data_IF_935041633517
#
_entry.id   IF_935041633517
#
_cell.length_a   1.000
_cell.length_b   1.000
_cell.length_c   1.000
_cell.angle_alpha   90.00
_cell.angle_beta   90.00
_cell.angle_gamma   90.00
#
_symmetry.space_group_name_H-M   'P 1'
#
loop_
_entity.id
_entity.type
_entity.pdbx_description
1 polymer ?
#
# COMPACT_ATOMS: atom_id res chain seq x y z
N UNK A 1 -38.97 18.66 3.57
CA UNK A 1 -37.96 18.80 4.01
C UNK A 1 -37.25 17.53 3.54
N UNK A 2 -36.47 17.65 2.42
CA UNK A 2 -35.16 16.66 1.68
C UNK A 2 -34.10 16.79 3.26
N UNK A 3 -33.48 15.36 3.27
CA UNK A 3 -32.67 15.59 4.65
C UNK A 3 -31.67 16.38 3.98
N UNK A 4 -30.65 17.31 4.89
CA UNK A 4 -29.91 17.77 4.48
C UNK A 4 -28.35 16.86 3.95
N UNK A 5 -28.15 15.63 3.89
CA UNK A 5 -27.51 14.76 3.56
C UNK A 5 -27.45 14.69 2.33
N UNK A 6 -28.77 14.73 1.46
CA UNK A 6 -29.20 13.94 0.56
C UNK A 6 -28.06 15.42 -0.47
N UNK A 7 -28.88 16.62 -0.14
CA UNK A 7 -28.19 17.89 -0.99
C UNK A 7 -26.84 17.82 -0.74
N UNK A 8 -26.20 17.25 -0.21
CA UNK A 8 -24.90 18.10 -0.18
C UNK A 8 -23.97 16.87 -1.26
N UNK A 9 -24.61 15.97 -1.24
CA UNK A 9 -24.27 14.52 -1.84
C UNK A 9 -24.53 15.15 -3.53
N UNK A 10 -25.74 16.01 -3.57
CA UNK A 10 -26.45 16.41 -4.98
C UNK A 10 -25.33 17.43 -5.84
N UNK A 11 -25.08 18.54 -4.29
CA UNK A 11 -24.08 19.45 -4.97
C UNK A 11 -22.28 18.81 -5.42
N UNK A 12 -21.92 18.10 -4.46
CA UNK A 12 -20.84 17.14 -5.17
C UNK A 12 -20.81 16.46 -6.17
N UNK A 13 -22.15 15.86 -6.66
CA UNK A 13 -22.25 15.23 -7.90
C UNK A 13 -21.72 15.74 -9.07
N UNK A 14 -22.75 17.18 -9.18
CA UNK A 14 -23.26 18.43 -10.11
C UNK A 14 -21.68 18.79 -10.23
N UNK A 15 -20.70 18.85 -9.26
CA UNK A 15 -19.69 19.83 -9.14
C UNK A 15 -18.51 18.83 -9.80
N UNK A 16 -18.52 17.76 -9.33
CA UNK A 16 -17.87 17.07 -10.28
C UNK A 16 -17.75 16.95 -11.78
N UNK A 17 -18.80 16.82 -12.37
CA UNK A 17 -19.29 17.03 -13.58
C UNK A 17 -18.90 17.96 -14.17
N UNK A 18 -19.07 19.32 -13.61
CA UNK A 18 -19.02 20.36 -14.37
C UNK A 18 -17.15 20.64 -14.21
N UNK A 19 -16.87 20.62 -13.18
CA UNK A 19 -15.43 21.19 -12.69
C UNK A 19 -14.27 20.07 -13.45
N UNK A 20 -14.72 18.37 -13.87
CA UNK A 20 -13.60 17.77 -14.30
C UNK A 20 -13.76 18.23 -15.81
N UNK A 21 -14.88 18.71 -16.85
CA UNK A 21 -14.74 18.99 -17.72
C UNK A 21 -13.81 20.27 -17.98
N UNK A 22 -14.46 21.45 -17.35
CA UNK A 22 -13.73 23.02 -17.96
C UNK A 22 -12.85 23.44 -16.85
N UNK A 23 -12.23 22.33 -15.53
CA UNK A 23 -11.50 22.61 -14.57
C UNK A 23 -12.39 23.87 -13.41
N UNK A 24 -11.07 24.30 -12.64
CA UNK A 24 -11.68 25.30 -11.51
C UNK A 24 -12.08 26.43 -11.87
N UNK A 25 -11.35 26.70 -13.16
CA UNK A 25 -11.43 28.12 -13.21
C UNK A 25 -12.54 28.96 -13.87
N UNK A 26 -12.68 27.89 -15.36
CA UNK A 26 -14.01 28.27 -16.22
C UNK A 26 -15.51 27.66 -15.97
N UNK A 27 -15.13 27.11 -14.56
CA UNK A 27 -17.22 25.79 -14.24
C UNK A 27 -17.26 27.41 -13.25
N UNK A 28 -18.46 27.53 -12.82
CA UNK A 28 -19.17 28.49 -11.89
C UNK A 28 -20.12 28.48 -10.83
N UNK A 29 -20.16 28.35 -9.90
CA UNK A 29 -21.09 28.56 -8.69
C UNK A 29 -22.57 28.51 -9.15
N UNK A 30 -22.85 29.11 -10.11
CA UNK A 30 -24.27 29.21 -11.00
C UNK A 30 -24.36 27.84 -11.87
N UNK A 31 -22.91 27.48 -12.42
CA UNK A 31 -23.27 26.40 -13.47
C UNK A 31 -23.66 24.93 -12.67
N UNK A 32 -22.81 24.99 -11.28
CA UNK A 32 -23.21 23.88 -10.63
C UNK A 32 -24.68 23.91 -10.08
N UNK A 33 -25.01 24.85 -9.46
CA UNK A 33 -26.32 24.99 -9.03
C UNK A 33 -27.43 24.47 -9.81
N UNK A 34 -27.24 24.59 -11.11
CA UNK A 34 -28.05 24.33 -12.15
C UNK A 34 -27.91 23.55 -12.57
N UNK A 35 -26.49 22.56 -12.84
CA UNK A 35 -26.84 21.38 -12.74
C UNK A 35 -27.45 20.60 -11.75
N UNK A 36 -27.09 21.05 -10.30
CA UNK A 36 -27.47 20.11 -8.76
C UNK A 36 -29.04 20.13 -8.81
N UNK A 37 -30.27 21.51 -9.77
CA UNK A 37 -31.13 21.70 -9.99
C UNK A 37 -31.49 22.52 -8.70
N UNK A 38 -30.76 23.24 -8.02
CA UNK A 38 -31.01 23.98 -6.85
C UNK A 38 -30.73 25.17 -6.68
N UNK A 39 -30.81 26.76 -6.20
CA UNK A 39 -30.99 27.53 -6.45
C UNK A 39 -29.05 27.85 -5.77
N UNK A 40 -28.41 28.37 -5.82
CA UNK A 40 -26.71 29.18 -5.99
C UNK A 40 -26.24 29.60 -4.30
N UNK A 41 -27.41 30.23 -3.67
CA UNK A 41 -27.36 30.33 -2.38
C UNK A 41 -27.38 28.96 -1.36
N UNK A 42 -27.63 27.98 -1.85
CA UNK A 42 -28.28 26.72 -1.68
C UNK A 42 -26.28 26.16 -0.57
N UNK A 43 -25.54 26.10 -2.28
CA UNK A 43 -24.33 25.95 -2.07
C UNK A 43 -23.30 26.77 -1.35
N UNK A 44 -23.48 27.76 -0.86
CA UNK A 44 -22.72 28.52 0.36
C UNK A 44 -23.42 28.32 1.38
N UNK A 45 -24.19 27.45 1.96
CA UNK A 45 -24.76 26.67 3.21
C UNK A 45 -23.69 26.01 3.49
N UNK A 46 -23.08 25.15 2.22
CA UNK A 46 -22.15 23.75 2.59
C UNK A 46 -20.88 24.05 2.45
N UNK A 47 -20.42 24.92 1.61
CA UNK A 47 -19.37 25.55 1.00
C UNK A 47 -18.95 26.89 0.83
N UNK A 48 -17.67 27.24 1.32
CA UNK A 48 -17.25 28.63 1.78
C UNK A 48 -17.18 29.09 0.52
N UNK A 49 -16.68 28.87 -0.76
CA UNK A 49 -16.12 28.70 -2.09
C UNK A 49 -15.80 27.65 -3.25
N UNK A 50 -16.21 27.73 -4.42
CA UNK A 50 -16.04 26.79 -5.17
C UNK A 50 -14.69 25.78 -4.95
N UNK A 51 -13.72 26.53 -4.23
CA UNK A 51 -12.60 25.72 -4.29
C UNK A 51 -12.81 24.90 -2.95
N UNK A 52 -13.03 25.13 -1.54
CA UNK A 52 -13.57 24.17 -0.58
C UNK A 52 -14.56 23.09 -0.92
N UNK A 53 -15.24 23.45 -2.28
CA UNK A 53 -16.00 22.46 -2.17
C UNK A 53 -15.33 21.79 -3.47
N UNK A 54 -14.21 22.44 -4.30
CA UNK A 54 -13.55 21.18 -5.02
C UNK A 54 -12.95 20.16 -3.70
N UNK A 55 -12.01 20.68 -3.03
CA UNK A 55 -10.82 20.01 -2.06
C UNK A 55 -12.02 18.60 -1.11
N UNK A 56 -13.48 19.54 -0.87
CA UNK A 56 -14.21 18.42 0.17
C UNK A 56 -14.83 17.07 -0.47
N UNK A 57 -14.96 17.85 -1.71
CA UNK A 57 -15.23 16.70 -3.08
C UNK A 57 -14.42 15.49 -3.24
N UNK A 58 -12.90 16.21 -3.26
CA UNK A 58 -11.72 15.29 -3.64
C UNK A 58 -11.54 14.34 -2.36
N UNK A 59 -12.08 14.98 -0.80
CA UNK A 59 -11.74 14.40 0.62
C UNK A 59 -12.93 13.54 0.95
N UNK A 60 -14.11 13.38 -0.10
CA UNK A 60 -14.83 12.49 0.04
C UNK A 60 -14.90 11.19 -0.67
N UNK A 61 -14.26 11.51 -1.95
CA UNK A 61 -13.81 10.64 -3.16
C UNK A 61 -12.67 10.31 -2.03
N UNK A 62 -11.28 10.56 -1.21
CA UNK A 62 -10.32 9.66 -1.06
C UNK A 62 -10.95 8.92 0.38
N UNK A 63 -12.14 9.05 1.14
CA UNK A 63 -12.48 8.26 1.94
C UNK A 63 -13.33 7.62 1.72
N UNK A 64 -13.58 7.31 0.84
CA UNK A 64 -14.86 6.08 0.12
C UNK A 64 -13.52 5.12 -0.48
N UNK A 65 -12.19 5.59 -1.08
CA UNK A 65 -11.17 4.82 -1.70
C UNK A 65 -10.50 4.68 -0.66
N UNK A 66 -9.96 4.92 0.27
CA UNK A 66 -9.31 4.53 1.82
C UNK A 66 -10.64 3.35 2.42
N UNK A 67 -12.06 3.14 2.52
CA UNK A 67 -12.85 2.39 3.05
C UNK A 67 -13.02 1.16 2.10
N UNK A 68 -12.79 1.26 0.46
CA UNK A 68 -12.90 0.07 -0.43
C UNK A 68 -11.39 -0.83 -0.40
N UNK A 69 -10.34 0.48 -0.61
CA UNK A 69 -9.06 -0.28 -0.32
C UNK A 69 -8.64 -1.06 1.01
N UNK A 70 -9.04 -1.03 2.30
CA UNK A 70 -9.19 -1.36 3.79
C UNK A 70 -9.83 -2.81 3.72
N UNK A 71 -10.91 -2.75 2.71
CA UNK A 71 -11.55 -3.77 2.57
C UNK A 71 -11.34 -4.90 1.80
N UNK A 72 -10.72 -4.83 0.53
CA UNK A 72 -9.97 -5.60 0.07
C UNK A 72 -8.57 -6.37 0.23
N UNK A 73 -8.14 -5.23 1.09
CA UNK A 73 -6.47 -5.77 1.86
C UNK A 73 -7.05 -6.66 3.12
N UNK A 74 -8.32 -6.35 3.64
CA UNK A 74 -8.57 -7.24 4.71
C UNK A 74 -8.47 -8.50 4.53
N UNK A 75 -7.74 -9.86 5.19
CA UNK A 75 -8.11 -10.85 5.26
C UNK A 75 -6.47 -11.28 4.43
N UNK A 76 -5.95 -10.85 4.18
CA UNK A 76 -4.33 -10.79 3.12
C UNK A 76 -3.13 -11.45 4.04
N UNK A 77 -2.57 -12.03 4.37
CA UNK A 77 -1.77 -11.97 5.46
C UNK A 77 -0.14 -11.03 4.65
N UNK A 78 0.17 -12.06 3.96
CA UNK A 78 1.61 -11.65 3.04
C UNK A 78 1.41 -10.22 2.49
N UNK A 79 2.36 -9.70 3.15
CA UNK A 79 2.95 -7.91 2.68
C UNK A 79 3.31 -8.01 1.09
N UNK A 80 3.63 -8.53 0.65
CA UNK A 80 3.82 -8.80 -0.80
C UNK A 80 2.33 -8.68 -1.44
N UNK A 81 1.64 -9.77 -1.23
CA UNK A 81 0.19 -9.94 -1.82
C UNK A 81 -0.74 -8.68 -1.65
N UNK A 82 -0.73 -7.75 -0.60
CA UNK A 82 -1.35 -6.90 0.30
C UNK A 82 -0.93 -5.40 -0.67
N UNK A 83 0.74 -5.30 -0.88
CA UNK A 83 1.17 -4.46 -1.91
C UNK A 83 1.25 -4.63 -2.94
N UNK A 84 0.96 -5.65 -4.18
CA UNK A 84 0.32 -5.98 -5.36
C UNK A 84 -1.02 -5.89 -5.22
N UNK A 85 -1.88 -6.17 -4.64
CA UNK A 85 -3.80 -5.73 -4.49
C UNK A 85 -3.77 -4.41 -4.30
N UNK A 86 -2.77 -3.54 -3.29
CA UNK A 86 -2.94 -2.03 -3.84
C UNK A 86 -2.66 -1.63 -4.82
N UNK A 87 -1.82 -1.75 -5.60
CA UNK A 87 -1.20 -1.40 -6.69
C UNK A 87 -2.01 -1.79 -7.90
N UNK A 88 -3.42 -3.46 -7.78
CA UNK A 88 -3.81 -3.57 -8.73
C UNK A 88 -4.96 -2.27 -8.68
N UNK A 89 -5.58 -2.19 -7.18
CA UNK A 89 -6.69 -1.69 -7.10
C UNK A 89 -6.61 -0.07 -7.01
N UNK A 90 -5.49 0.59 -6.88
CA UNK A 90 -5.20 1.83 -7.13
C UNK A 90 -5.60 2.49 -9.21
N UNK A 91 -4.52 1.26 -9.76
CA UNK A 91 -4.65 1.64 -11.13
C UNK A 91 -6.46 1.27 -11.74
N UNK A 92 -7.53 0.22 -11.13
CA UNK A 92 -8.22 0.41 -11.64
C UNK A 92 -9.30 1.11 -11.28
N UNK A 93 -9.32 1.48 -9.66
CA UNK A 93 -10.04 2.44 -9.20
C UNK A 93 -9.90 3.74 -10.32
N UNK A 94 -8.69 4.25 -10.60
CA UNK A 94 -8.20 5.47 -11.36
C UNK A 94 -8.75 5.86 -12.86
N UNK A 95 -9.04 4.10 -13.55
CA UNK A 95 -9.20 3.67 -14.99
C UNK A 95 -10.59 3.69 -14.52
N UNK A 96 -11.51 3.95 -13.71
CA UNK A 96 -12.96 3.53 -13.66
C UNK A 96 -13.36 5.11 -13.31
N UNK A 97 -12.53 5.94 -12.65
CA UNK A 97 -12.81 7.84 -12.04
C UNK A 97 -12.10 8.23 -12.18
N UNK A 98 -11.79 8.39 -14.38
CA UNK A 98 -11.17 9.67 -14.67
C UNK A 98 -11.08 11.32 -13.87
N UNK A 99 -12.76 11.30 -14.02
CA UNK A 99 -13.30 12.66 -13.62
C UNK A 99 -12.66 13.04 -12.49
N UNK A 100 -12.75 12.16 -11.24
CA UNK A 100 -11.68 12.70 -9.76
C UNK A 100 -10.46 12.71 -9.68
N UNK A 101 -9.79 11.86 -11.08
CA UNK A 101 -8.22 11.66 -11.26
C UNK A 101 -7.70 12.86 -11.70
N UNK A 102 -8.47 13.49 -12.75
CA UNK A 102 -7.98 14.67 -13.33
C UNK A 102 -8.30 15.47 -12.51
N UNK A 103 -9.39 16.09 -11.87
CA UNK A 103 -9.22 16.81 -10.50
C UNK A 103 -8.33 17.21 -9.47
N UNK A 104 -7.58 15.79 -8.79
CA UNK A 104 -7.35 15.37 -7.90
C UNK A 104 -5.37 16.03 -8.52
N UNK A 105 -5.20 15.44 -9.51
CA UNK A 105 -4.12 15.64 -10.38
C UNK A 105 -3.86 17.30 -10.81
N UNK A 106 -4.40 17.87 -11.36
CA UNK A 106 -4.64 19.34 -12.09
C UNK A 106 -4.95 20.20 -11.54
N UNK A 107 -5.92 20.06 -10.82
CA UNK A 107 -6.52 20.96 -10.09
C UNK A 107 -6.09 21.04 -8.25
N UNK A 108 -6.00 20.09 -7.69
CA UNK A 108 -6.09 20.55 -6.08
C UNK A 108 -4.22 19.98 -5.86
N UNK A 109 -3.53 19.17 -6.28
CA UNK A 109 -1.92 19.14 -6.70
C UNK A 109 -1.14 20.08 -6.53
N UNK A 110 -1.68 21.28 -7.76
CA UNK A 110 -1.39 22.23 -8.83
C UNK A 110 -1.77 23.44 -7.31
N UNK A 111 -2.63 23.14 -6.69
CA UNK A 111 -2.71 24.30 -5.66
C UNK A 111 -2.36 24.49 -3.90
N UNK A 112 -1.42 24.78 -4.14
CA UNK A 112 -0.85 25.30 -2.02
C UNK A 112 -2.21 25.44 -1.37
N UNK A 113 -3.28 25.90 -1.31
CA UNK A 113 -4.23 25.75 -0.22
C UNK A 113 -4.85 24.80 -0.21
N UNK A 114 -4.57 23.55 -1.06
CA UNK A 114 -5.22 22.26 -1.17
C UNK A 114 -3.85 20.97 0.15
N UNK A 115 -3.22 21.40 0.83
CA UNK A 115 -2.28 21.07 1.43
C UNK A 115 -2.41 21.59 2.78
N UNK A 116 -3.34 22.36 2.81
CA UNK A 116 -3.65 23.02 4.20
C UNK A 116 -5.24 22.47 4.55
N UNK A 117 -5.72 21.75 3.57
CA UNK A 117 -7.28 21.46 3.83
C UNK A 117 -7.43 20.14 4.29
N UNK A 118 -8.37 20.07 5.16
CA UNK A 118 -8.42 18.45 6.03
C UNK A 118 -8.84 17.47 4.98
N UNK A 119 -8.98 17.77 3.90
CA UNK A 119 -8.96 16.96 2.84
C UNK A 119 -7.44 16.22 2.55
N UNK A 120 -6.73 16.61 2.43
CA UNK A 120 -5.20 15.96 2.43
C UNK A 120 -4.73 15.26 3.05
N UNK A 121 -5.38 15.46 4.99
CA UNK A 121 -5.34 14.81 5.59
C UNK A 121 -5.63 12.94 5.23
N UNK A 122 -6.50 12.78 4.29
CA UNK A 122 -7.25 11.90 3.52
C UNK A 122 -6.01 11.32 2.55
N UNK A 123 -5.47 12.03 1.87
CA UNK A 123 -4.09 11.56 0.97
C UNK A 123 -3.08 10.94 1.54
N UNK A 124 -2.83 12.05 2.61
CA UNK A 124 -1.55 11.10 3.49
C UNK A 124 -2.08 9.70 4.20
N UNK A 125 -2.91 9.68 4.77
CA UNK A 125 -3.78 8.30 5.20
C UNK A 125 -3.62 7.38 3.84
N UNK A 126 -4.25 7.19 2.89
CA UNK A 126 -4.22 6.68 1.77
C UNK A 126 -2.62 6.51 1.14
N UNK A 127 -1.32 6.98 1.22
CA UNK A 127 -0.47 7.30 1.22
C UNK A 127 0.46 6.21 2.29
N UNK A 128 -0.12 6.49 3.47
CA UNK A 128 0.14 5.83 4.74
C UNK A 128 -0.01 4.13 5.44
N UNK A 129 -1.40 3.99 4.14
CA UNK A 129 -1.53 2.52 4.35
C UNK A 129 -0.62 1.28 3.39
N UNK A 130 0.26 2.34 2.17
CA UNK A 130 1.17 1.74 1.36
C UNK A 130 2.10 1.45 2.25
N UNK A 131 2.76 2.66 3.14
CA UNK A 131 4.00 2.60 3.98
C UNK A 131 3.67 1.82 5.34
N UNK A 132 2.36 1.36 5.97
CA UNK A 132 1.91 0.26 6.62
C UNK A 132 2.05 -1.24 6.06
N UNK A 133 1.96 -1.52 4.50
CA UNK A 133 2.19 -2.62 3.91
C UNK A 133 3.46 -3.11 3.87
N UNK A 134 4.93 -1.65 3.78
CA UNK A 134 5.85 -2.05 3.20
C UNK A 134 6.46 -2.22 4.71
N UNK A 135 6.16 -1.74 5.96
CA UNK A 135 6.85 -1.86 7.30
C UNK A 135 6.31 -3.16 7.78
N UNK A 136 5.21 -4.01 7.58
CA UNK A 136 4.65 -4.87 7.93
C UNK A 136 5.56 -6.30 7.51
N UNK A 137 5.92 -5.76 6.12
CA UNK A 137 6.77 -6.66 4.69
C UNK A 137 8.19 -6.60 5.91
N UNK A 138 8.63 -5.62 6.05
CA UNK A 138 10.48 -5.33 6.71
C UNK A 138 10.24 -6.24 8.43
N UNK A 139 8.84 -6.06 8.58
CA UNK A 139 8.76 -6.84 10.25
C UNK A 139 8.59 -8.41 10.09
N UNK A 140 8.13 -9.14 8.92
CA UNK A 140 8.35 -10.24 8.75
C UNK A 140 8.87 -10.77 8.26
N UNK A 141 10.41 -10.26 7.58
CA UNK A 141 11.23 -10.33 7.16
C UNK A 141 11.07 -10.88 5.25
N UNK A 142 9.89 -10.10 4.90
CA UNK A 142 9.69 -10.70 3.36
C UNK A 142 10.36 -9.71 2.59
N UNK A 143 10.43 -8.06 3.45
CA UNK A 143 11.09 -7.40 2.35
C UNK A 143 12.47 -6.60 3.41
N UNK A 144 13.39 -6.09 2.28
CA UNK A 144 14.62 -5.61 2.83
C UNK A 144 14.40 -4.60 4.38
N UNK A 145 15.64 -4.28 5.45
CA UNK A 145 15.26 -3.50 6.03
C UNK A 145 16.09 -2.56 6.15
N UNK A 146 16.96 -2.50 4.61
CA UNK A 146 17.86 -1.43 4.46
C UNK A 146 17.44 -0.54 3.55
N UNK A 147 16.15 -0.35 3.28
CA UNK A 147 15.66 0.72 2.24
C UNK A 147 14.92 1.92 2.60
N UNK A 148 14.64 3.04 2.46
CA UNK A 148 14.03 4.03 3.00
C UNK A 148 12.62 3.58 2.20
N UNK A 149 11.50 3.20 3.15
CA UNK A 149 10.62 2.95 2.97
C UNK A 149 9.42 4.26 2.26
N UNK A 150 9.89 5.50 2.75
CA UNK A 150 8.91 6.46 2.35
C UNK A 150 9.43 6.82 0.89
N UNK A 151 10.85 6.26 0.84
CA UNK A 151 11.25 6.87 -0.80
C UNK A 151 10.68 5.79 -1.60
N UNK A 152 10.76 4.29 -1.41
CA UNK A 152 9.91 3.08 -1.89
C UNK A 152 8.77 3.83 -2.22
N UNK A 153 7.70 3.81 -1.14
CA UNK A 153 6.24 4.20 -1.13
C UNK A 153 6.21 5.61 -2.22
N UNK A 154 7.05 6.37 -2.55
CA UNK A 154 6.70 7.67 -3.41
C UNK A 154 6.87 7.39 -4.42
N UNK A 155 8.12 6.65 -4.93
CA UNK A 155 8.49 5.79 -6.50
C UNK A 155 7.43 5.33 -6.85
N UNK A 156 6.49 4.23 -6.18
CA UNK A 156 5.42 3.30 -6.31
C UNK A 156 4.19 4.09 -6.90
N UNK A 157 3.90 5.34 -5.67
CA UNK A 157 2.62 5.93 -6.39
C UNK A 157 2.83 7.26 -7.27
N UNK A 158 3.88 7.57 -7.20
CA UNK A 158 4.88 8.56 -8.67
C UNK A 158 4.67 7.90 -9.76
N UNK A 159 4.75 6.20 -10.24
CA UNK A 159 4.16 5.38 -10.97
C UNK A 159 3.26 5.25 -11.49
N UNK A 160 2.17 5.10 -10.31
CA UNK A 160 0.70 5.00 -10.26
C UNK A 160 0.11 6.57 -11.20
N UNK A 161 0.10 7.70 -10.48
CA UNK A 161 0.02 9.04 -10.69
C UNK A 161 0.38 8.92 -12.65
N UNK A 162 1.86 8.31 -12.69
CA UNK A 162 2.47 8.48 -14.44
C UNK A 162 1.15 7.79 -15.05
N UNK A 163 1.22 6.44 -14.98
CA UNK A 163 -0.07 5.65 -15.97
C UNK A 163 -1.01 6.52 -15.84
N UNK A 164 -1.64 7.16 -14.44
CA UNK A 164 -3.06 7.71 -14.80
C UNK A 164 -3.08 8.85 -16.08
N UNK A 165 -1.83 9.69 -15.91
CA UNK A 165 -1.38 11.02 -17.01
C UNK A 165 -1.66 10.71 -18.14
N UNK A 166 -0.80 9.50 -18.30
CA UNK A 166 -0.74 9.03 -19.44
C UNK A 166 -1.97 8.21 -20.40
N UNK A 167 -3.18 7.96 -19.24
CA UNK A 167 -4.21 7.76 -19.81
C UNK A 167 -4.95 8.86 -20.22
N UNK A 168 -5.44 10.15 -19.36
CA UNK A 168 -5.70 11.37 -19.54
C UNK A 168 -5.25 11.89 -20.99
N UNK A 169 -3.97 11.85 -21.37
CA UNK A 169 -3.65 11.86 -22.32
C UNK A 169 -3.46 11.30 -23.25
N UNK A 170 -4.60 10.43 -23.37
CA UNK A 170 -5.19 8.90 -24.33
C UNK A 170 -3.93 8.32 -25.02
N UNK A 171 -2.85 8.02 -24.16
CA UNK A 171 -1.49 7.16 -24.87
C UNK A 171 -2.08 5.63 -24.37
N UNK A 172 -2.13 4.92 -25.19
CA UNK A 172 -2.40 3.45 -24.78
C UNK A 172 -1.62 3.03 -23.10
N UNK A 173 -1.66 2.58 -22.80
CA UNK A 173 -1.00 2.43 -21.57
C UNK A 173 -0.96 0.91 -21.12
N UNK A 174 -2.52 -0.11 -21.98
CA UNK A 174 -2.48 -1.47 -22.19
C UNK A 174 -3.54 -1.58 -20.82
N UNK A 175 -3.70 -2.72 -20.22
CA UNK A 175 -4.77 -3.35 -19.33
C UNK A 175 -3.99 -2.99 -18.14
N UNK A 176 -4.92 -2.72 -17.08
CA UNK A 176 -4.80 -2.68 -15.51
C UNK A 176 -3.68 -3.43 -15.08
N UNK A 177 -4.19 -4.95 -15.43
CA UNK A 177 -3.42 -5.78 -14.95
C UNK A 177 -2.02 -5.94 -15.73
N UNK A 178 -1.83 -5.78 -16.63
CA UNK A 178 -0.46 -5.49 -17.57
C UNK A 178 0.60 -4.57 -17.02
N UNK A 179 -0.25 -3.27 -16.73
CA UNK A 179 0.38 -2.44 -15.87
C UNK A 179 1.08 -2.72 -14.59
N UNK A 180 0.14 -3.18 -13.84
CA UNK A 180 0.74 -3.93 -12.40
C UNK A 180 1.47 -4.86 -12.39
N UNK A 181 1.23 -6.02 -13.43
CA UNK A 181 3.07 -6.77 -13.42
C UNK A 181 3.99 -6.01 -14.07
N UNK A 182 4.18 -5.18 -15.04
CA UNK A 182 4.94 -4.27 -15.06
C UNK A 182 6.07 -3.51 -13.98
N UNK A 183 5.15 -3.01 -13.03
CA UNK A 183 5.80 -1.99 -12.23
C UNK A 183 6.40 -3.29 -11.14
N UNK A 184 4.89 -4.13 -11.36
CA UNK A 184 5.57 -5.22 -9.67
C UNK A 184 6.83 -6.25 -10.31
N UNK A 185 7.31 -5.83 -11.66
CA UNK A 185 8.22 -6.82 -11.81
C UNK A 185 9.58 -6.04 -11.79
N UNK A 186 9.47 -4.57 -11.81
CA UNK A 186 10.74 -3.67 -11.04
C UNK A 186 10.30 -3.63 -9.13
N UNK A 187 9.49 -3.53 -8.80
CA UNK A 187 9.48 -3.42 -7.32
C UNK A 187 9.59 -4.58 -6.49
N UNK A 188 9.17 -5.91 -6.44
CA UNK A 188 9.30 -6.65 -6.60
C UNK A 188 11.07 -6.87 -6.06
N UNK A 189 11.56 -7.31 -7.00
CA UNK A 189 12.92 -7.41 -7.17
C UNK A 189 13.96 -6.93 -6.27
N UNK A 190 13.03 -5.51 -5.81
CA UNK A 190 14.37 -4.15 -5.55
C UNK A 190 13.87 -4.21 -3.81
N UNK A 191 12.49 -4.78 -2.99
CA UNK A 191 12.34 -4.56 -1.94
C UNK A 191 12.44 -6.12 -0.88
N UNK A 192 12.45 -7.40 -1.86
CA UNK A 192 12.29 -8.18 -1.14
C UNK A 192 13.58 -8.62 -0.64
N UNK A 193 13.67 -9.46 0.15
CA UNK A 193 14.60 -9.93 1.17
C UNK A 193 15.79 -10.48 0.10
N UNK A 194 16.79 -10.40 -0.30
CA UNK A 194 17.82 -11.01 -0.60
C UNK A 194 18.10 -12.20 0.11
N UNK A 195 17.71 -13.58 -0.79
CA UNK A 195 18.49 -14.79 -0.86
C UNK A 195 19.62 -14.92 0.53
N UNK A 196 19.57 -14.61 1.55
CA UNK A 196 21.35 -14.88 2.36
C UNK A 196 21.62 -15.94 1.98
N UNK A 197 23.20 -15.32 1.39
CA UNK A 197 24.18 -16.35 0.84
C UNK A 197 24.02 -17.81 1.24
N UNK A 198 23.64 -18.96 1.42
CA UNK A 198 24.39 -20.26 2.23
C UNK A 198 25.46 -19.85 3.12
N UNK A 199 25.16 -19.69 3.70
CA UNK A 199 26.35 -19.26 4.88
C UNK A 199 26.09 -18.49 6.24
N UNK A 200 24.80 -17.19 5.94
CA UNK A 200 24.22 -16.25 6.45
C UNK A 200 22.90 -16.26 6.79
N UNK A 201 22.69 -18.25 7.40
CA UNK A 201 21.44 -17.95 8.39
C UNK A 201 21.86 -17.72 9.84
N UNK A 202 20.89 -18.13 10.53
CA UNK A 202 20.93 -18.04 11.99
C UNK A 202 22.32 -18.67 12.05
N UNK A 203 23.55 -17.99 13.11
CA UNK A 203 24.58 -18.47 13.08
C UNK A 203 24.30 -20.08 13.31
N UNK A 204 25.40 -20.73 12.35
CA UNK A 204 25.54 -22.43 12.34
C UNK A 204 25.07 -22.75 13.90
N UNK A 205 26.30 -22.17 14.70
CA UNK A 205 25.60 -22.68 16.75
C UNK A 205 24.35 -22.59 16.31
N UNK A 206 23.58 -21.29 16.22
CA UNK A 206 22.26 -21.10 16.64
C UNK A 206 21.15 -22.60 16.16
N UNK A 207 21.76 -22.67 14.69
CA UNK A 207 20.87 -23.55 14.07
C UNK A 207 20.94 -24.96 14.56
N UNK A 208 22.36 -25.14 15.14
CA UNK A 208 22.58 -26.69 15.89
C UNK A 208 22.00 -26.75 16.94
N UNK A 209 21.61 -26.00 17.83
CA UNK A 209 20.93 -25.44 18.91
C UNK A 209 19.36 -25.63 19.04
N UNK A 210 18.83 -24.88 17.77
CA UNK A 210 17.09 -25.24 17.20
C UNK A 210 16.89 -26.83 16.91
N UNK A 211 18.00 -26.98 16.36
CA UNK A 211 18.00 -28.83 15.60
C UNK A 211 17.83 -29.85 16.99
N UNK A 212 18.76 -29.41 17.60
CA UNK A 212 19.38 -29.69 19.38
C UNK A 212 17.55 -30.19 19.95
N UNK A 213 17.60 -29.05 20.44
CA UNK A 213 16.31 -28.45 21.08
C UNK A 213 14.76 -29.73 20.28
N UNK A 214 14.33 -29.75 18.85
CA UNK A 214 13.66 -30.61 18.44
C UNK A 214 13.82 -31.31 18.65
N UNK A 215 14.98 -32.29 18.73
CA UNK A 215 14.98 -33.23 18.42
C UNK A 215 15.38 -34.29 19.45
N UNK A 216 15.66 -33.41 20.42
CA UNK A 216 15.21 -33.82 22.19
C UNK A 216 14.07 -33.80 22.78
N UNK A 217 13.40 -32.80 22.10
CA UNK A 217 11.99 -32.86 22.88
C UNK A 217 11.00 -33.87 21.70
N UNK A 218 11.40 -34.48 20.57
CA UNK A 218 10.17 -35.33 19.72
C UNK A 218 11.00 -36.67 20.39
N UNK A 219 12.03 -36.84 20.92
CA UNK A 219 12.67 -38.37 20.78
C UNK A 219 13.11 -39.01 21.85
N UNK A 220 13.67 -37.71 22.87
CA UNK A 220 14.19 -37.37 23.88
C UNK A 220 15.68 -37.62 23.84
N UNK A 221 16.50 -37.40 25.10
CA UNK A 221 18.06 -37.38 25.14
C UNK A 221 18.69 -38.55 24.09
N UNK A 222 18.07 -39.79 24.94
CA UNK A 222 19.06 -40.91 24.69
C UNK A 222 18.83 -41.60 23.00
N UNK A 223 17.61 -41.24 22.62
CA UNK A 223 17.34 -41.66 21.32
C UNK A 223 17.66 -40.61 19.68
N UNK A 224 17.53 -39.65 20.59
CA UNK A 224 18.42 -38.48 19.16
C UNK A 224 19.84 -38.94 19.06
N UNK A 225 20.06 -38.13 17.21
CA UNK A 225 21.58 -38.97 17.24
C UNK A 225 21.82 -37.61 16.53
N UNK A 226 23.52 -37.10 16.49
CA UNK A 226 24.11 -36.20 15.87
C UNK A 226 24.00 -36.26 14.48
N UNK A 227 23.84 -36.99 13.80
CA UNK A 227 23.72 -36.90 12.48
C UNK A 227 22.33 -36.82 12.12
N UNK A 228 21.37 -37.14 13.10
CA UNK A 228 19.95 -36.42 12.58
C UNK A 228 19.98 -35.03 13.40
N UNK A 229 20.25 -34.44 14.65
CA UNK A 229 20.80 -32.91 14.71
C UNK A 229 21.05 -32.07 13.43
N UNK A 230 22.12 -32.92 12.70
CA UNK A 230 22.93 -32.24 11.86
C UNK A 230 22.47 -32.40 10.33
N UNK A 231 21.50 -33.29 10.30
CA UNK A 231 20.48 -33.56 9.02
C UNK A 231 19.61 -32.39 9.27
N UNK A 232 18.82 -32.19 10.57
CA UNK A 232 17.93 -31.05 10.50
C UNK A 232 17.97 -29.23 11.03
N UNK A 233 19.48 -29.45 11.06
CA UNK A 233 20.13 -28.27 11.08
C UNK A 233 20.55 -27.85 9.35
N UNK A 234 20.94 -28.39 9.24
CA UNK A 234 21.45 -28.78 7.61
C UNK A 234 22.58 -28.45 7.39
N UNK A 235 23.78 -29.05 8.14
CA UNK A 235 25.35 -29.16 8.21
C UNK A 235 25.48 -30.70 8.17
N UNK A 236 26.83 -29.94 7.56
CA UNK A 236 27.57 -31.75 8.35
C UNK A 236 27.68 -32.28 9.12
N UNK A 237 27.67 -33.61 9.76
CA UNK A 237 28.11 -33.66 11.01
C UNK A 237 29.33 -33.42 11.81
N UNK A 238 30.68 -33.31 11.20
CA UNK A 238 31.58 -32.88 11.44
C UNK A 238 31.43 -31.07 11.77
N UNK A 239 30.26 -30.49 11.30
CA UNK A 239 30.30 -29.06 12.17
C UNK A 239 29.38 -28.96 13.27
N UNK A 240 29.13 -29.93 13.70
CA UNK A 240 28.78 -30.07 15.07
C UNK A 240 29.66 -30.24 15.88
N UNK A 241 30.79 -31.19 15.82
CA UNK A 241 32.09 -31.23 16.64
C UNK A 241 33.07 -29.83 16.43
N UNK A 242 32.46 -28.79 15.36
CA UNK A 242 33.24 -27.46 15.69
C UNK A 242 32.65 -26.62 16.87
N UNK A 243 31.81 -26.86 17.41
CA UNK A 243 30.96 -25.99 18.25
C UNK A 243 30.78 -26.70 19.76
N UNK A 244 30.44 -28.10 19.58
CA UNK A 244 30.71 -28.93 20.73
C UNK A 244 30.97 -30.21 21.18
N UNK A 245 31.39 -30.47 21.93
CA UNK A 245 32.52 -31.62 21.93
C UNK A 245 31.79 -32.86 22.20
N UNK A 246 29.88 -33.12 22.23
CA UNK A 246 29.90 -34.31 22.32
C UNK A 246 27.79 -33.79 22.81
N UNK A 247 27.35 -34.90 22.36
CA UNK A 247 25.86 -34.86 22.51
C UNK A 247 25.21 -34.11 24.05
N UNK A 248 26.34 -34.43 24.90
CA UNK A 248 25.55 -33.89 26.57
C UNK A 248 26.02 -32.59 26.31
N UNK A 249 27.09 -32.13 25.65
CA UNK A 249 27.50 -30.95 26.01
C UNK A 249 26.56 -29.58 25.09
N UNK A 250 25.95 -30.30 24.00
CA UNK A 250 24.99 -29.95 22.95
C UNK A 250 23.43 -29.57 24.07
N UNK A 251 23.00 -30.77 24.79
CA UNK A 251 22.02 -30.59 25.13
C UNK A 251 22.50 -29.55 26.89
N UNK A 252 23.19 -29.18 27.26
CA UNK A 252 23.73 -28.46 28.65
C UNK A 252 23.72 -27.03 27.61
N UNK A 253 23.58 -27.00 26.35
CA UNK A 253 23.81 -25.05 25.78
C UNK A 253 22.29 -24.91 25.38
N UNK A 254 21.22 -25.94 25.55
CA UNK A 254 19.99 -25.28 25.13
C UNK A 254 19.27 -25.18 26.46
#
# INVERSE_FOLDING_TARGET
MRASGDTRAQIMAAAEKVMSRKGLRASTVAEIARVAGINDSVIYHYFRNKRDLLFSLEGAHMAEVIRRVNEQLAGIPEALSRLSKMVWFHLHYNESNLDYVILLLFECRSNIKFYQHPAYELIQRYAGIMLDILRDGVASGAFRDDLDLRLVRDLILGALDWFSIKRITREDTGAVVGQMQRLMSFIRPMIQARPQPAGQGPDKHARILAAAERAFSEKGFAAATIAEIARLAGVAEGTIYEYFTNKQDLLMSI
#
